data_IF_674237941342
#
_entry.id   IF_674237941342
#
_cell.length_a   1.000
_cell.length_b   1.000
_cell.length_c   1.000
_cell.angle_alpha   90.00
_cell.angle_beta   90.00
_cell.angle_gamma   90.00
#
_symmetry.space_group_name_H-M   'P 1'
#
loop_
_entity.id
_entity.type
_entity.pdbx_description
1 polymer ?
#
# COMPACT_ATOMS: atom_id res chain seq x y z
N UNK A 1 -5.04 -15.32 3.85
CA UNK A 1 -4.79 -14.02 4.87
C UNK A 1 -5.94 -12.86 4.25
N UNK A 2 -6.09 -12.30 5.37
CA UNK A 2 -7.49 -11.09 4.43
C UNK A 2 -5.97 -9.51 4.02
N UNK A 3 -7.00 -9.30 2.85
CA UNK A 3 -6.02 -8.01 2.34
C UNK A 3 -5.79 -6.98 3.26
N UNK A 4 -4.63 -6.69 3.30
CA UNK A 4 -4.25 -5.15 3.90
C UNK A 4 -4.68 -3.60 3.17
N UNK A 5 -4.60 -3.59 1.84
CA UNK A 5 -5.03 -2.88 1.18
C UNK A 5 -6.79 -3.33 0.73
N UNK A 6 -7.71 -2.73 1.07
CA UNK A 6 -9.29 -3.04 -0.08
C UNK A 6 -9.55 -1.52 -0.47
N UNK A 7 -9.94 -2.26 -1.86
CA UNK A 7 -10.59 -1.07 -2.55
C UNK A 7 -11.89 -1.37 -2.92
N UNK A 8 -12.46 -0.55 -2.70
CA UNK A 8 -14.34 -0.56 -2.79
C UNK A 8 -14.42 0.77 -4.03
N UNK A 9 -15.93 0.76 -4.72
CA UNK A 9 -16.22 1.63 -5.81
C UNK A 9 -17.41 2.32 -4.98
N UNK A 10 -17.48 3.51 -4.57
CA UNK A 10 -18.12 4.18 -4.25
C UNK A 10 -18.83 5.36 -5.36
N UNK A 11 -19.53 5.29 -5.93
CA UNK A 11 -20.24 5.66 -6.89
C UNK A 11 -19.16 5.87 -8.59
N UNK A 12 -18.57 7.39 -8.39
CA UNK A 12 -17.39 7.51 -9.69
C UNK A 12 -15.86 7.93 -8.19
N UNK A 13 -15.77 6.97 -7.63
CA UNK A 13 -14.66 7.15 -6.55
C UNK A 13 -13.88 5.89 -5.87
N UNK A 14 -12.64 5.93 -5.98
CA UNK A 14 -12.15 4.40 -5.93
C UNK A 14 -11.65 4.76 -4.35
N UNK A 15 -12.39 3.99 -3.37
CA UNK A 15 -11.79 4.12 -1.76
C UNK A 15 -10.94 3.09 -1.87
N UNK A 16 -9.77 3.67 -0.69
CA UNK A 16 -9.04 2.29 -0.88
C UNK A 16 -8.89 2.56 0.96
N UNK A 17 -9.29 1.04 1.78
CA UNK A 17 -8.65 1.28 3.11
C UNK A 17 -7.61 0.85 3.17
N UNK A 18 -6.61 1.17 3.64
CA UNK A 18 -5.50 0.67 4.29
C UNK A 18 -5.66 0.59 6.03
N UNK A 19 -5.34 -1.36 6.23
CA UNK A 19 -5.84 -1.92 7.79
C UNK A 19 -4.65 -2.77 7.57
N UNK A 20 -3.68 -3.06 8.27
CA UNK A 20 -2.83 -3.73 8.67
C UNK A 20 -3.32 -4.94 10.34
N UNK A 21 -3.85 -6.03 9.90
CA UNK A 21 -4.87 -7.20 10.81
C UNK A 21 -4.09 -7.29 11.58
N UNK A 22 -4.22 -7.10 13.21
CA UNK A 22 -3.45 -7.50 14.06
C UNK A 22 -2.62 -6.35 15.27
N UNK A 23 -2.61 -5.56 13.97
CA UNK A 23 -1.80 -4.46 14.61
C UNK A 23 -2.10 -3.15 15.04
N UNK A 24 -2.17 -2.21 15.87
CA UNK A 24 -2.37 -1.43 16.12
C UNK A 24 -2.05 0.31 15.15
N UNK A 25 -1.27 0.15 14.44
CA UNK A 25 -0.93 0.75 13.49
C UNK A 25 -0.64 0.50 12.35
N UNK A 26 -0.91 1.43 11.40
CA UNK A 26 -0.40 0.91 9.87
C UNK A 26 1.05 1.07 9.37
N UNK A 27 1.47 -0.19 9.45
CA UNK A 27 3.16 -0.35 8.93
C UNK A 27 3.38 -0.97 7.50
N UNK A 28 4.58 -0.40 7.03
CA UNK A 28 4.65 -1.05 5.75
C UNK A 28 5.50 -2.26 6.13
N UNK A 29 5.06 -3.47 6.42
CA UNK A 29 4.99 -5.23 6.10
C UNK A 29 5.16 -5.65 4.60
N UNK A 30 6.02 -6.36 4.60
CA UNK A 30 6.25 -7.17 3.20
C UNK A 30 4.84 -7.56 2.51
N UNK A 31 3.76 -7.73 3.38
CA UNK A 31 2.55 -7.85 2.54
C UNK A 31 1.66 -7.06 2.50
N UNK A 32 1.73 -5.58 3.23
CA UNK A 32 1.30 -4.37 2.68
C UNK A 32 1.77 -3.92 1.77
N UNK A 33 3.29 -4.24 1.15
CA UNK A 33 4.15 -3.39 -0.12
C UNK A 33 3.32 -4.32 -1.46
N UNK A 34 3.24 -5.65 -1.47
CA UNK A 34 2.41 -6.78 -1.66
C UNK A 34 1.27 -5.86 -2.39
N UNK A 35 0.20 -6.04 -1.30
CA UNK A 35 -1.32 -5.83 -1.63
C UNK A 35 -1.31 -4.65 -1.89
N UNK A 36 -0.87 -3.68 -1.71
CA UNK A 36 -0.43 -2.11 -2.45
C UNK A 36 -0.35 -2.16 -4.04
N UNK A 37 0.81 -2.53 -4.39
CA UNK A 37 1.33 -3.21 -5.66
C UNK A 37 -0.10 -3.84 -7.00
N UNK A 38 -0.66 -4.87 -5.66
CA UNK A 38 -2.21 -5.25 -6.68
C UNK A 38 -3.04 -4.52 -6.53
N UNK A 39 -3.14 -3.70 -5.67
CA UNK A 39 -4.46 -2.44 -5.43
C UNK A 39 -4.28 -1.06 -6.71
N UNK A 40 -2.76 -0.94 -6.94
CA UNK A 40 -2.35 0.09 -8.23
C UNK A 40 -2.63 -0.49 -9.56
N UNK A 41 -2.23 -1.94 -9.76
CA UNK A 41 -2.43 -2.54 -10.70
C UNK A 41 -4.30 -2.48 -11.32
N UNK A 42 -4.92 -3.16 -10.15
CA UNK A 42 -6.69 -2.46 -10.38
C UNK A 42 -6.65 -1.32 -10.76
N UNK A 43 -6.42 -0.14 -10.02
CA UNK A 43 -6.56 0.79 -10.14
C UNK A 43 -6.33 1.45 -11.80
N UNK A 44 -5.28 1.02 -11.89
CA UNK A 44 -4.51 1.41 -13.36
C UNK A 44 -5.49 0.53 -14.61
N UNK A 45 -5.49 -0.56 -14.68
CA UNK A 45 -6.67 -1.29 -15.23
C UNK A 45 -7.73 -0.57 -15.31
N UNK A 46 -8.56 -0.21 -14.15
CA UNK A 46 -9.85 0.36 -14.00
C UNK A 46 -10.09 2.01 -14.22
N UNK A 47 -8.43 2.80 -14.38
CA UNK A 47 -8.53 3.79 -14.01
C UNK A 47 -9.55 4.63 -14.99
N UNK A 48 -10.09 4.65 -16.10
CA UNK A 48 -11.23 5.24 -16.49
C UNK A 48 -13.03 5.60 -15.99
N UNK A 49 -12.87 4.17 -15.08
CA UNK A 49 -13.95 4.55 -14.40
C UNK A 49 -14.34 5.26 -13.30
N UNK A 50 -13.37 5.73 -12.64
CA UNK A 50 -13.19 6.74 -11.55
C UNK A 50 -12.64 7.77 -11.97
N UNK A 51 -12.82 8.97 -11.15
CA UNK A 51 -12.91 10.48 -11.38
C UNK A 51 -11.77 10.48 -10.60
N UNK A 52 -11.84 9.81 -9.21
CA UNK A 52 -10.49 10.00 -8.21
C UNK A 52 -10.36 8.96 -7.23
N UNK A 53 -9.39 8.80 -7.12
CA UNK A 53 -9.16 8.11 -5.71
C UNK A 53 -8.81 8.40 -4.23
N UNK A 54 -9.30 8.04 -3.53
CA UNK A 54 -9.21 8.07 -1.97
C UNK A 54 -8.75 7.01 -1.22
N UNK A 55 -7.29 7.35 -0.58
CA UNK A 55 -7.15 6.30 0.56
C UNK A 55 -7.27 7.03 2.27
N UNK A 56 -7.87 5.96 2.74
CA UNK A 56 -8.40 6.21 4.06
C UNK A 56 -8.07 4.66 5.05
N UNK A 57 -8.05 5.29 6.04
CA UNK A 57 -6.98 4.55 7.31
C UNK A 57 -8.50 3.54 8.07
N UNK A 58 -7.76 2.54 7.81
CA UNK A 58 -8.84 1.70 8.70
C UNK A 58 -8.55 1.62 10.75
N UNK A 59 -7.64 2.63 10.86
CA UNK A 59 -7.29 2.70 12.16
C UNK A 59 -6.87 3.90 12.71
N UNK A 60 -6.83 4.43 13.65
CA UNK A 60 -7.33 5.51 14.60
C UNK A 60 -5.90 6.97 13.74
N UNK A 61 -4.73 6.22 13.33
CA UNK A 61 -4.09 6.96 12.88
C UNK A 61 -3.72 6.59 11.38
N UNK A 62 -3.53 7.16 10.18
CA UNK A 62 -3.33 6.88 8.72
C UNK A 62 -1.99 5.95 8.56
N UNK A 63 -1.08 5.92 8.81
CA UNK A 63 0.18 5.04 9.05
C UNK A 63 1.29 5.70 9.73
N UNK A 64 2.04 4.90 9.91
CA UNK A 64 3.54 4.29 11.38
C UNK A 64 4.64 4.44 10.21
N UNK A 65 4.88 4.71 9.62
CA UNK A 65 6.35 4.50 8.27
C UNK A 65 6.44 2.62 8.26
N UNK A 66 7.65 2.53 8.08
CA UNK A 66 8.08 1.36 7.92
C UNK A 66 8.15 0.45 9.18
N UNK A 67 8.17 -1.05 8.63
CA UNK A 67 7.99 -1.95 9.80
C UNK A 67 9.98 -2.25 10.63
N UNK A 68 9.77 -2.09 11.90
CA UNK A 68 11.23 -1.77 12.32
C UNK A 68 11.80 -3.36 12.10
N UNK A 69 10.91 -4.51 12.79
CA UNK A 69 11.09 -5.59 12.63
C UNK A 69 11.84 -6.33 11.51
N UNK A 70 11.27 -5.89 10.45
CA UNK A 70 11.96 -6.10 9.18
C UNK A 70 13.08 -5.80 8.80
N UNK A 71 13.13 -3.88 9.29
CA UNK A 71 14.45 -3.02 9.23
C UNK A 71 15.54 -4.14 10.08
N UNK A 72 15.38 -4.25 10.76
CA UNK A 72 16.32 -4.90 11.97
C UNK A 72 17.03 -6.20 11.50
N UNK A 73 16.18 -6.99 10.65
CA UNK A 73 16.31 -8.56 10.38
C UNK A 73 17.03 -8.61 8.87
N UNK A 74 17.85 -7.17 8.27
CA UNK A 74 18.25 -7.11 7.03
C UNK A 74 19.50 -7.54 7.07
N UNK A 75 20.00 -8.13 6.55
CA UNK A 75 21.51 -9.04 6.12
C UNK A 75 21.89 -8.66 5.38
N UNK A 76 21.41 -8.29 3.93
CA UNK A 76 21.44 -8.32 2.73
C UNK A 76 21.65 -6.72 1.63
N UNK A 77 22.40 -5.83 2.09
CA UNK A 77 22.39 -4.38 1.19
C UNK A 77 21.73 -4.48 -0.42
N UNK A 78 22.23 -5.15 -0.86
CA UNK A 78 22.34 -4.48 -2.13
C UNK A 78 20.26 -5.21 -2.45
N UNK A 79 19.92 -6.15 -1.81
CA UNK A 79 18.95 -6.76 -1.72
C UNK A 79 17.54 -5.92 -1.10
N UNK A 80 17.93 -5.34 0.02
CA UNK A 80 17.36 -3.95 0.60
C UNK A 80 17.28 -2.58 -0.39
N UNK A 81 18.37 -2.61 -0.95
CA UNK A 81 18.05 -1.32 -2.05
C UNK A 81 17.08 -1.39 -3.00
N UNK A 82 17.38 -2.77 -3.61
CA UNK A 82 16.38 -3.18 -4.78
C UNK A 82 14.91 -2.93 -4.17
N UNK A 83 14.51 -3.36 -3.14
CA UNK A 83 13.65 -3.30 -2.60
C UNK A 83 13.30 -2.10 -1.86
N UNK A 84 13.79 -1.15 -1.68
CA UNK A 84 13.67 -0.12 -1.44
C UNK A 84 12.98 0.59 -3.03
N UNK A 85 14.15 0.47 -4.17
CA UNK A 85 13.73 1.49 -5.14
C UNK A 85 12.68 0.72 -5.93
N UNK A 86 12.08 -0.51 -5.64
CA UNK A 86 10.41 -1.12 -6.21
C UNK A 86 10.06 -0.86 -5.14
N UNK A 87 9.64 -0.42 -3.99
CA UNK A 87 8.58 0.82 -3.17
C UNK A 87 8.52 2.08 -3.68
N UNK A 88 9.71 2.49 -3.91
CA UNK A 88 9.44 3.83 -4.25
C UNK A 88 8.90 4.11 -5.78
N UNK A 89 8.93 3.29 -6.22
CA UNK A 89 8.09 3.44 -8.11
C UNK A 89 6.66 2.87 -7.78
N UNK A 90 6.14 2.08 -6.52
CA UNK A 90 4.81 1.96 -6.09
C UNK A 90 4.07 3.37 -6.13
N UNK A 91 5.03 4.36 -5.41
CA UNK A 91 4.48 5.50 -5.57
C UNK A 91 4.43 6.48 -6.55
N UNK A 92 5.51 6.45 -7.29
CA UNK A 92 5.42 7.12 -8.63
C UNK A 92 4.39 6.20 -9.56
N UNK A 93 4.04 5.26 -9.74
CA UNK A 93 2.78 4.68 -10.03
C UNK A 93 1.34 5.61 -9.31
N UNK A 94 1.36 5.71 -8.37
CA UNK A 94 0.39 5.87 -7.55
C UNK A 94 0.20 7.89 -8.11
N UNK A 95 0.87 8.54 -8.29
CA UNK A 95 0.77 10.00 -8.22
C UNK A 95 0.39 9.90 -9.80
N UNK A 96 0.24 9.17 -10.74
CA UNK A 96 0.22 9.23 -12.09
C UNK A 96 -1.21 8.02 -12.10
N UNK A 97 -2.01 7.84 -11.15
CA UNK A 97 -3.42 7.24 -11.17
C UNK A 97 -4.65 7.97 -11.76
#
# INVERSE_FOLDING_TARGET
>A
MSKIFILEKQNDLAVVRFDVVGDVVNTWTDQAVIDFEEVLTGLEREKSNYKAVVFISGKSSFHAGGDLALIDSITDYPKFQERCTRFSQLFLRMENL
#
